data_IF_637558381903
#
_entry.id   IF_637558381903
#
_cell.length_a   1.000
_cell.length_b   1.000
_cell.length_c   1.000
_cell.angle_alpha   90.00
_cell.angle_beta   90.00
_cell.angle_gamma   90.00
#
_symmetry.space_group_name_H-M   'P 1'
#
loop_
_entity.id
_entity.type
_entity.pdbx_description
1 polymer ?
#
# COMPACT_ATOMS: atom_id res chain seq x y z
N UNK A 1 -33.79 -18.01 8.26
CA UNK A 1 -33.82 -16.38 7.86
C UNK A 1 -32.58 -16.35 7.40
N UNK A 2 -32.73 -15.66 6.27
CA UNK A 2 -31.48 -14.71 5.17
C UNK A 2 -30.50 -14.45 6.41
N UNK A 3 -29.28 -13.70 6.11
CA UNK A 3 -28.09 -12.92 6.54
C UNK A 3 -28.91 -11.15 6.45
N UNK A 4 -29.27 -10.83 5.44
CA UNK A 4 -30.30 -9.29 4.79
C UNK A 4 -31.27 -9.38 5.80
N UNK A 5 -31.83 -10.72 5.95
CA UNK A 5 -33.61 -10.71 6.41
C UNK A 5 -33.27 -10.30 8.32
N UNK A 6 -31.97 -10.64 8.65
CA UNK A 6 -31.22 -10.44 10.19
C UNK A 6 -31.19 -9.13 10.51
N UNK A 7 -30.85 -8.37 9.66
CA UNK A 7 -30.06 -7.42 9.74
C UNK A 7 -31.42 -6.37 9.39
N UNK A 8 -32.22 -6.40 8.47
CA UNK A 8 -33.44 -5.69 8.52
C UNK A 8 -34.46 -6.07 10.21
N UNK A 9 -34.50 -7.06 10.17
CA UNK A 9 -35.05 -6.79 11.82
C UNK A 9 -34.30 -6.49 12.84
N UNK A 10 -33.24 -6.31 12.93
CA UNK A 10 -32.13 -6.04 13.72
C UNK A 10 -31.32 -5.05 13.53
N UNK A 11 -31.77 -3.59 13.17
CA UNK A 11 -31.05 -2.45 12.42
C UNK A 11 -30.03 -1.98 13.64
N UNK A 12 -30.17 -2.44 14.69
CA UNK A 12 -28.39 -1.91 15.36
C UNK A 12 -27.86 -2.93 14.89
N UNK A 13 -27.27 -3.62 14.18
CA UNK A 13 -26.36 -4.33 13.90
C UNK A 13 -25.87 -3.79 12.49
N UNK A 14 -26.60 -3.27 11.97
CA UNK A 14 -26.08 -2.49 10.37
C UNK A 14 -24.82 -1.77 9.94
N UNK A 15 -24.70 -0.49 11.84
CA UNK A 15 -23.27 0.26 11.28
C UNK A 15 -22.26 -0.86 12.21
N UNK A 16 -22.74 -1.78 13.32
CA UNK A 16 -21.60 -2.35 13.14
C UNK A 16 -20.62 -3.56 12.39
N UNK A 17 -21.75 -4.49 11.35
CA UNK A 17 -21.60 -4.91 10.14
C UNK A 17 -20.55 -3.74 9.18
N UNK A 18 -21.33 -2.68 9.46
CA UNK A 18 -20.24 -1.57 8.19
C UNK A 18 -19.14 -1.64 8.57
N UNK A 19 -19.12 -1.38 9.81
CA UNK A 19 -17.34 -1.45 10.16
C UNK A 19 -16.62 -2.03 9.91
N UNK A 20 -17.34 -3.17 10.67
CA UNK A 20 -16.54 -4.64 10.65
C UNK A 20 -15.95 -5.07 9.04
N UNK A 21 -17.18 -4.83 8.36
CA UNK A 21 -16.82 -5.23 7.12
C UNK A 21 -15.93 -4.09 6.53
N UNK A 22 -15.99 -2.96 6.51
CA UNK A 22 -15.18 -1.85 6.27
C UNK A 22 -13.64 -2.79 6.64
N UNK A 23 -13.42 -2.30 8.14
CA UNK A 23 -11.90 -2.88 8.83
C UNK A 23 -11.30 -4.17 7.96
N UNK A 24 -12.14 -5.32 7.86
CA UNK A 24 -11.71 -6.30 7.15
C UNK A 24 -11.43 -6.22 5.69
N UNK A 25 -11.96 -5.36 5.04
CA UNK A 25 -11.89 -5.52 3.63
C UNK A 25 -10.70 -4.25 3.53
N UNK A 26 -10.38 -3.22 4.37
CA UNK A 26 -9.33 -2.36 4.36
C UNK A 26 -7.69 -2.79 4.75
N UNK A 27 -7.82 -3.76 5.63
CA UNK A 27 -6.75 -4.72 6.01
C UNK A 27 -6.28 -5.31 5.22
N UNK A 28 -7.25 -6.45 4.23
CA UNK A 28 -6.92 -7.28 3.30
C UNK A 28 -6.48 -6.35 2.14
N UNK A 29 -7.14 -5.67 1.64
CA UNK A 29 -6.85 -4.49 0.16
C UNK A 29 -4.92 -3.92 0.92
N UNK A 30 -5.09 -3.30 2.17
CA UNK A 30 -3.87 -3.18 2.48
C UNK A 30 -2.51 -3.84 2.52
N UNK A 31 -2.74 -5.34 2.91
CA UNK A 31 -2.18 -6.08 2.72
C UNK A 31 -1.32 -6.35 1.51
N UNK A 32 -2.51 -6.64 0.51
CA UNK A 32 -2.33 -6.76 -1.18
C UNK A 32 -1.47 -5.83 -1.44
N UNK A 33 -1.58 -4.61 -1.35
CA UNK A 33 -0.77 -3.20 -1.60
C UNK A 33 0.49 -2.84 -1.02
N UNK A 34 0.39 -3.74 0.22
CA UNK A 34 2.33 -3.87 1.30
C UNK A 34 2.70 -4.68 0.41
N UNK A 35 2.47 -5.94 -0.25
CA UNK A 35 3.25 -6.66 -0.97
C UNK A 35 4.14 -6.29 -1.75
N UNK A 36 3.72 -5.40 -2.56
CA UNK A 36 3.88 -4.42 -3.81
C UNK A 36 4.44 -3.41 -3.36
N UNK A 37 5.47 -3.03 -2.28
CA UNK A 37 5.83 -2.01 -1.86
C UNK A 37 7.66 -2.61 -1.90
N UNK A 38 8.83 -1.42 -2.91
CA UNK A 38 9.91 -1.58 -2.54
C UNK A 38 10.32 -1.93 -1.84
N UNK A 39 10.34 -1.74 -0.28
CA UNK A 39 10.15 -1.94 0.95
C UNK A 39 10.50 -3.46 1.46
N UNK A 40 9.48 -4.57 0.43
CA UNK A 40 8.86 -5.88 0.50
C UNK A 40 9.80 -7.05 -0.33
N UNK A 41 10.91 -7.47 0.10
CA UNK A 41 11.42 -8.48 -0.94
C UNK A 41 10.62 -9.44 -0.70
N UNK A 42 10.16 -10.11 -1.40
CA UNK A 42 9.26 -11.34 -2.02
C UNK A 42 10.76 -12.70 -2.00
N UNK A 43 11.48 -11.77 -3.52
CA UNK A 43 12.38 -12.59 -4.08
C UNK A 43 14.22 -12.56 -3.78
N UNK A 44 14.88 -12.77 -2.74
CA UNK A 44 16.19 -12.52 -2.28
C UNK A 44 17.36 -12.96 -3.61
N UNK A 45 16.88 -13.53 -4.68
CA UNK A 45 17.62 -14.25 -5.56
C UNK A 45 18.45 -13.12 -5.76
N UNK A 46 19.67 -12.86 -5.84
CA UNK A 46 20.86 -11.79 -6.99
C UNK A 46 20.67 -10.43 -5.82
N UNK A 47 20.40 -10.62 -4.77
CA UNK A 47 20.51 -9.08 -4.16
C UNK A 47 19.83 -7.87 -4.90
N UNK A 48 18.64 -8.18 -4.82
CA UNK A 48 17.37 -6.82 -5.64
C UNK A 48 17.75 -6.14 -4.38
N UNK A 49 18.20 -4.85 -4.22
CA UNK A 49 17.62 -3.74 -3.39
C UNK A 49 16.70 -3.09 -4.18
N UNK A 50 15.41 -3.31 -3.58
CA UNK A 50 14.20 -3.06 -4.86
C UNK A 50 14.29 -1.37 -4.35
N UNK A 51 14.54 -1.02 -3.16
CA UNK A 51 15.05 0.76 -3.15
C UNK A 51 15.69 1.41 -3.91
N UNK A 52 16.70 0.79 -4.56
CA UNK A 52 17.58 1.09 -5.84
C UNK A 52 16.52 1.58 -7.38
N UNK A 53 15.42 0.88 -7.58
CA UNK A 53 14.56 1.00 -8.52
C UNK A 53 13.32 1.83 -8.63
N UNK A 54 13.73 2.58 -7.29
CA UNK A 54 12.19 3.67 -7.24
C UNK A 54 12.51 4.90 -7.89
N UNK A 55 11.26 5.24 -8.50
CA UNK A 55 10.95 6.35 -9.20
C UNK A 55 11.03 7.54 -8.25
N UNK A 56 11.97 8.58 -8.32
CA UNK A 56 11.59 9.91 -7.40
C UNK A 56 10.65 10.59 -7.66
N UNK A 57 10.21 10.58 -9.07
CA UNK A 57 8.80 11.14 -9.66
C UNK A 57 7.55 10.69 -9.06
N UNK A 58 7.68 9.65 -8.90
CA UNK A 58 5.98 8.90 -8.30
C UNK A 58 5.89 8.95 -6.90
N UNK A 59 5.04 9.09 -6.77
CA UNK A 59 4.22 9.17 -5.15
C UNK A 59 4.40 7.88 -4.76
N UNK A 60 5.40 7.65 -3.83
CA UNK A 60 5.58 6.57 -3.11
C UNK A 60 4.66 6.15 -2.30
N UNK A 61 3.49 6.42 -2.02
CA UNK A 61 2.74 5.72 -0.33
C UNK A 61 0.88 5.82 -1.27
N UNK A 62 0.22 5.52 -0.35
CA UNK A 62 -1.09 5.29 -1.30
C UNK A 62 -1.79 6.74 -1.43
N UNK A 63 -1.96 7.36 -0.52
CA UNK A 63 -1.96 9.13 -0.24
C UNK A 63 -0.93 9.91 0.15
N UNK A 64 -1.15 10.62 -0.82
CA UNK A 64 0.08 11.88 -0.44
C UNK A 64 -0.47 13.28 -0.42
N UNK A 65 -0.50 13.99 0.35
CA UNK A 65 -0.78 15.33 0.65
C UNK A 65 0.69 16.15 0.84
N UNK A 66 0.67 17.22 -0.32
CA UNK A 66 2.16 17.92 -0.40
C UNK A 66 3.31 17.45 -0.37
N UNK A 67 2.94 16.62 -1.44
CA UNK A 67 4.64 15.75 -1.48
C UNK A 67 5.58 16.45 -1.89
N UNK A 68 6.92 17.03 -1.29
CA UNK A 68 7.74 17.91 -2.01
C UNK A 68 9.36 16.59 -2.33
N UNK A 69 8.75 15.65 -1.86
CA UNK A 69 9.96 14.63 -2.59
C UNK A 69 10.62 14.65 -3.81
N UNK A 70 12.22 14.86 -4.40
CA UNK A 70 12.65 15.71 -5.53
C UNK A 70 13.87 14.26 -5.33
N UNK A 71 14.29 14.05 -6.87
CA UNK A 71 15.57 13.37 -7.18
C UNK A 71 17.03 13.92 -6.32
N UNK A 72 17.68 13.65 -5.85
CA UNK A 72 18.84 13.60 -5.28
C UNK A 72 20.19 14.19 -6.38
N UNK A 73 20.62 14.38 -6.82
CA UNK A 73 21.57 15.28 -7.70
C UNK A 73 22.73 14.18 -7.82
N UNK A 74 22.78 14.33 -6.48
CA UNK A 74 24.41 13.37 -6.05
C UNK A 74 24.15 11.95 -6.07
N UNK A 75 23.23 11.32 -5.88
CA UNK A 75 22.78 10.24 -6.22
C UNK A 75 22.90 9.53 -7.46
N UNK A 76 22.35 10.54 -8.53
CA UNK A 76 21.94 10.31 -10.06
C UNK A 76 23.26 10.40 -10.66
N UNK A 77 24.15 11.27 -10.31
CA UNK A 77 25.49 11.31 -10.67
C UNK A 77 26.44 10.25 -10.35
N UNK A 78 26.17 9.53 -8.91
CA UNK A 78 27.07 9.00 -8.68
C UNK A 78 26.12 7.19 -9.58
N UNK A 79 25.09 7.25 -9.63
CA UNK A 79 24.70 6.08 -10.57
C UNK A 79 24.92 6.26 -12.29
N UNK A 80 25.14 7.01 -12.77
CA UNK A 80 25.80 7.43 -14.09
C UNK A 80 26.40 7.02 -14.16
N UNK A 81 27.32 7.22 -13.15
CA UNK A 81 29.05 7.10 -13.07
C UNK A 81 29.70 5.50 -12.66
N UNK A 82 28.43 4.69 -12.26
CA UNK A 82 28.47 3.06 -12.01
C UNK A 82 27.90 2.08 -13.70
N UNK A 83 27.44 3.00 -14.05
CA UNK A 83 27.08 2.25 -15.11
C UNK A 83 27.49 2.10 -16.54
#
# INVERSE_FOLDING_TARGET
MGFFQLLMKKKELIPLVVFTTLAAGGASSFALYSLKKTDVIIDRKGNPEPWETVDPTVPGKLITINQEWKPIEELQVVRSATR
#
